data_IF_000836599099
#
_entry.id   IF_000836599099
#
_cell.length_a   1.000
_cell.length_b   1.000
_cell.length_c   1.000
_cell.angle_alpha   90.00
_cell.angle_beta   90.00
_cell.angle_gamma   90.00
#
_symmetry.space_group_name_H-M   'P 1'
#
loop_
_entity.id
_entity.type
_entity.pdbx_description
1 polymer ?
#
# COMPACT_ATOMS: atom_id res chain seq x y z
N UNK A 1 -18.98 -16.48 1.17
CA UNK A 1 -17.07 -16.01 1.36
C UNK A 1 -18.13 -14.70 2.33
N UNK A 2 -17.51 -15.17 3.52
CA UNK A 2 -18.02 -13.76 4.60
C UNK A 2 -16.90 -12.74 5.05
N UNK A 3 -15.40 -13.03 4.66
CA UNK A 3 -14.43 -12.39 4.57
C UNK A 3 -13.39 -12.58 3.38
N UNK A 4 -12.92 -11.07 2.97
CA UNK A 4 -11.84 -11.37 1.87
C UNK A 4 -10.63 -10.13 2.47
N UNK A 5 -9.31 -10.46 2.07
CA UNK A 5 -8.29 -9.49 2.27
C UNK A 5 -7.95 -8.92 0.36
N UNK A 6 -7.78 -7.43 0.50
CA UNK A 6 -7.47 -6.66 -0.09
C UNK A 6 -6.36 -6.36 -0.10
N UNK A 7 -5.40 -6.80 -0.86
CA UNK A 7 -3.72 -6.41 -0.94
C UNK A 7 -3.76 -5.21 -2.51
N UNK A 8 -2.93 -4.23 -1.73
CA UNK A 8 -2.61 -3.07 -2.64
C UNK A 8 -1.01 -3.23 -2.65
N UNK A 9 -0.13 -3.28 -3.77
CA UNK A 9 1.23 -3.25 -3.98
C UNK A 9 1.18 -1.73 -4.59
N UNK A 10 2.77 -1.04 -3.84
CA UNK A 10 2.94 0.32 -4.25
C UNK A 10 4.36 0.17 -4.20
N UNK A 11 4.83 1.88 -3.86
CA UNK A 11 6.01 2.44 -4.05
C UNK A 11 6.12 2.96 -2.38
N UNK A 12 6.85 2.88 -1.58
CA UNK A 12 7.58 3.70 -0.91
C UNK A 12 8.63 4.74 -1.51
N UNK A 13 8.31 6.14 -1.19
CA UNK A 13 8.61 7.21 -1.60
C UNK A 13 9.18 8.32 -0.29
N UNK A 14 11.01 8.14 -0.69
CA UNK A 14 11.83 8.96 0.25
C UNK A 14 12.42 9.98 -0.06
N UNK A 15 11.90 11.28 0.45
CA UNK A 15 12.79 12.32 0.12
C UNK A 15 14.22 12.64 1.38
N UNK A 16 14.88 12.65 0.97
CA UNK A 16 16.19 12.64 1.66
C UNK A 16 17.02 14.39 1.46
N UNK A 17 17.14 15.05 2.24
CA UNK A 17 18.08 16.31 2.18
C UNK A 17 19.54 16.38 2.90
N UNK A 18 20.39 17.03 2.48
CA UNK A 18 21.59 17.09 3.38
C UNK A 18 21.61 18.14 4.66
N UNK A 19 21.83 17.28 5.99
CA UNK A 19 22.22 18.10 7.17
C UNK A 19 23.25 18.74 7.22
N UNK A 20 22.97 20.03 8.36
CA UNK A 20 24.57 20.92 8.34
C UNK A 20 25.47 19.81 8.50
N UNK A 21 25.63 18.46 8.70
CA UNK A 21 26.49 17.81 9.26
C UNK A 21 27.18 17.40 7.52
N UNK A 22 26.54 17.34 6.58
CA UNK A 22 26.27 17.01 5.10
C UNK A 22 25.98 15.56 4.64
N UNK A 23 25.48 15.14 5.71
CA UNK A 23 24.73 13.77 5.47
C UNK A 23 23.60 13.26 5.31
N UNK A 24 22.86 13.08 4.70
CA UNK A 24 21.10 12.39 3.86
C UNK A 24 20.16 12.03 4.95
N UNK A 25 19.59 12.96 5.33
CA UNK A 25 18.32 12.58 6.06
C UNK A 25 17.06 12.61 5.60
N UNK A 26 16.28 11.47 5.99
CA UNK A 26 14.87 11.53 5.19
C UNK A 26 13.99 12.22 6.29
N UNK A 27 13.77 13.43 5.39
CA UNK A 27 12.62 14.11 5.25
C UNK A 27 11.11 14.44 5.07
N UNK A 28 11.19 13.25 4.46
CA UNK A 28 9.66 12.77 3.86
C UNK A 28 9.56 11.65 3.63
N UNK A 29 8.29 10.99 3.48
CA UNK A 29 7.69 9.51 3.36
C UNK A 29 6.60 9.39 2.50
N UNK A 30 6.30 8.75 1.88
CA UNK A 30 4.57 8.53 1.32
C UNK A 30 4.86 6.94 0.75
N UNK A 31 4.01 6.68 0.94
CA UNK A 31 3.03 5.51 0.50
C UNK A 31 2.53 5.70 -1.06
N UNK A 32 2.68 4.98 -2.19
CA UNK A 32 1.68 5.33 -3.38
C UNK A 32 1.49 4.04 -4.07
N UNK A 33 0.03 4.16 -3.41
CA UNK A 33 -0.76 2.50 -3.94
C UNK A 33 -0.66 2.53 -5.49
N UNK A 34 -0.18 1.59 -6.12
CA UNK A 34 0.21 1.19 -7.65
C UNK A 34 -1.65 0.65 -7.80
N UNK A 35 -1.53 0.00 -9.33
CA UNK A 35 -2.63 -0.27 -10.10
C UNK A 35 -2.89 -1.15 -9.62
N UNK A 36 -1.53 -2.83 -9.01
CA UNK A 36 -1.67 -3.74 -8.83
C UNK A 36 -2.85 -3.70 -7.42
N UNK A 37 -4.09 -5.09 -7.63
CA UNK A 37 -4.71 -4.77 -6.44
C UNK A 37 -4.77 -6.68 -6.39
N UNK A 38 -4.57 -7.26 -5.69
CA UNK A 38 -5.09 -8.85 -5.47
C UNK A 38 -5.60 -8.81 -3.95
N UNK A 39 -6.55 -9.89 -5.13
CA UNK A 39 -8.04 -10.53 -3.41
C UNK A 39 -7.02 -11.80 -2.85
N UNK A 40 -7.72 -12.16 -1.30
CA UNK A 40 -7.18 -13.10 -0.91
C UNK A 40 -8.55 -13.71 0.20
N UNK A 41 -8.95 -14.69 -0.07
CA UNK A 41 -10.04 -15.29 0.72
C UNK A 41 -9.38 -15.95 1.98
N UNK A 42 -9.86 -16.04 3.35
CA UNK A 42 -9.34 -16.24 4.64
C UNK A 42 -8.41 -17.63 5.08
N UNK A 43 -8.08 -18.09 4.03
CA UNK A 43 -6.89 -19.13 3.85
C UNK A 43 -5.88 -18.91 3.04
N UNK A 44 -6.08 -17.75 2.71
CA UNK A 44 -4.86 -17.30 1.53
C UNK A 44 -4.82 -17.50 0.19
N UNK A 45 -5.98 -17.95 -0.18
CA UNK A 45 -6.46 -18.46 -1.76
C UNK A 45 -6.52 -17.05 -2.76
N UNK A 46 -5.97 -16.80 -3.72
CA UNK A 46 -6.18 -15.78 -4.69
C UNK A 46 -7.69 -16.22 -5.14
N UNK A 47 -8.56 -15.19 -5.13
CA UNK A 47 -9.66 -14.83 -5.62
C UNK A 47 -9.92 -13.77 -6.61
N UNK A 48 -10.51 -14.94 -7.87
CA UNK A 48 -11.00 -14.22 -9.20
C UNK A 48 -11.88 -14.62 -10.08
N UNK A 49 -12.90 -13.13 -10.13
CA UNK A 49 -12.94 -12.03 -10.41
C UNK A 49 -13.07 -11.37 -8.79
N UNK A 50 -12.72 -10.06 -8.77
CA UNK A 50 -12.22 -9.65 -7.76
C UNK A 50 -14.16 -9.76 -6.92
N UNK A 51 -14.36 -9.60 -5.71
CA UNK A 51 -15.35 -9.47 -5.20
C UNK A 51 -16.40 -8.16 -5.04
N UNK A 52 -17.19 -8.47 -5.45
CA UNK A 52 -17.99 -6.83 -5.23
C UNK A 52 -17.67 -6.22 -3.76
N UNK A 53 -17.20 -5.01 -3.99
CA UNK A 53 -17.32 -4.18 -2.24
C UNK A 53 -17.23 -2.55 -3.03
N UNK A 54 -17.66 -1.95 -2.25
CA UNK A 54 -17.58 -0.13 -1.81
C UNK A 54 -16.22 -0.12 -2.31
N UNK A 55 -16.00 0.93 -3.06
CA UNK A 55 -14.65 1.59 -3.54
C UNK A 55 -14.03 2.15 -2.16
N UNK A 56 -12.86 1.64 -2.10
CA UNK A 56 -12.25 2.07 -0.76
C UNK A 56 -11.28 2.57 -1.18
N UNK A 57 -10.44 3.73 -1.02
CA UNK A 57 -8.77 4.64 -1.55
C UNK A 57 -8.05 4.10 -0.59
N UNK A 58 -7.16 3.83 -1.29
CA UNK A 58 -5.71 3.48 -0.43
C UNK A 58 -5.15 3.96 0.82
N UNK A 59 -5.87 5.02 1.21
CA UNK A 59 -5.38 5.63 2.41
C UNK A 59 -4.12 4.99 3.71
N UNK A 60 -3.55 4.63 4.07
CA UNK A 60 -2.70 4.50 4.92
C UNK A 60 -3.13 5.62 6.06
N UNK A 61 -3.91 5.29 7.18
CA UNK A 61 -3.57 5.65 8.43
C UNK A 61 -3.12 5.14 9.90
N UNK A 62 -1.72 5.83 9.78
CA UNK A 62 -1.00 5.74 10.64
C UNK A 62 -1.64 5.98 12.01
#
# INVERSE_FOLDING_TARGET
>A
MNKFIKITSGFVVQEFKKNPAGQFVCTGQAFIAGDQVDYEDENGNSISPPPDHLYQQFKMVL
#
